data_IF_135616657741
#
_entry.id   IF_135616657741
#
_cell.length_a   1.000
_cell.length_b   1.000
_cell.length_c   1.000
_cell.angle_alpha   90.00
_cell.angle_beta   90.00
_cell.angle_gamma   90.00
#
_symmetry.space_group_name_H-M   'P 1'
#
loop_
_entity.id
_entity.type
_entity.pdbx_description
1 polymer ?
#
# COMPACT_ATOMS: atom_id res chain seq x y z
N UNK A 1 4.83 -8.69 -1.97
CA UNK A 1 4.93 -8.68 -0.16
C UNK A 1 4.00 -8.44 -0.14
N UNK A 2 3.96 -8.88 1.31
CA UNK A 2 2.82 -8.82 2.13
C UNK A 2 2.68 -7.78 3.29
N UNK A 3 1.61 -8.15 3.88
CA UNK A 3 0.96 -7.78 4.96
C UNK A 3 0.16 -8.61 6.12
N UNK A 4 0.97 -9.15 7.31
CA UNK A 4 0.12 -10.33 8.01
C UNK A 4 -0.28 -9.88 9.00
N UNK A 5 -1.29 -10.48 9.23
CA UNK A 5 -2.31 -10.27 11.07
C UNK A 5 -2.87 -11.53 11.41
N UNK A 6 -1.82 -11.93 12.43
CA UNK A 6 -2.26 -13.24 12.76
C UNK A 6 -3.22 -12.78 14.40
N UNK A 7 -3.68 -14.12 15.19
CA UNK A 7 -4.41 -14.58 16.62
C UNK A 7 -5.54 -12.67 16.41
N UNK A 8 -6.05 -12.88 15.22
CA UNK A 8 -7.70 -12.12 14.82
C UNK A 8 -8.26 -12.54 16.49
N UNK A 9 -8.89 -11.70 16.72
CA UNK A 9 -9.87 -11.89 18.09
C UNK A 9 -11.00 -13.08 17.22
N UNK A 10 -11.69 -14.07 18.12
CA UNK A 10 -13.08 -14.12 17.60
C UNK A 10 -13.91 -13.49 17.59
N UNK A 11 -14.72 -13.41 16.42
CA UNK A 11 -16.14 -12.36 16.11
C UNK A 11 -14.90 -11.19 15.22
N UNK A 12 -14.02 -11.09 15.06
CA UNK A 12 -13.44 -10.52 13.93
C UNK A 12 -13.77 -11.12 12.68
N UNK A 13 -14.30 -10.65 11.72
CA UNK A 13 -14.96 -11.17 10.57
C UNK A 13 -13.97 -10.85 9.23
N UNK A 14 -14.02 -9.33 9.69
CA UNK A 14 -12.76 -8.18 8.58
C UNK A 14 -11.91 -7.91 9.16
N UNK A 15 -10.46 -7.20 8.67
CA UNK A 15 -9.74 -6.15 8.67
C UNK A 15 -10.31 -5.02 7.57
N UNK A 16 -10.33 -3.99 7.52
CA UNK A 16 -9.85 -3.04 6.55
C UNK A 16 -8.08 -2.24 6.74
N UNK A 17 -7.34 -2.25 5.29
CA UNK A 17 -6.07 -1.73 6.18
C UNK A 17 -6.63 -0.21 5.10
N UNK A 18 -6.17 0.54 5.98
CA UNK A 18 -6.01 2.23 5.11
C UNK A 18 -4.81 2.82 4.79
N UNK A 19 -4.20 3.03 3.63
CA UNK A 19 -3.06 3.50 3.09
C UNK A 19 -3.10 4.83 2.84
N UNK A 20 -1.65 5.34 3.75
CA UNK A 20 -1.73 6.66 3.43
C UNK A 20 -0.24 7.25 3.40
N UNK A 21 0.06 8.46 2.42
CA UNK A 21 1.84 8.85 2.68
C UNK A 21 1.50 10.21 1.80
N UNK A 22 2.82 10.76 1.44
CA UNK A 22 2.78 11.70 1.05
C UNK A 22 2.84 11.50 -0.84
N UNK A 23 1.63 12.04 -1.12
CA UNK A 23 1.43 12.07 -2.75
C UNK A 23 1.93 13.22 -3.83
N UNK A 24 2.21 13.31 -4.49
CA UNK A 24 2.59 14.32 -5.70
C UNK A 24 0.95 14.67 -6.69
N UNK A 25 1.72 15.62 -7.42
CA UNK A 25 0.82 15.69 -8.38
C UNK A 25 0.27 14.79 -9.80
N UNK A 26 0.44 13.64 -9.26
CA UNK A 26 0.47 12.87 -10.16
C UNK A 26 -0.79 11.83 -9.52
N UNK A 27 -0.59 12.13 -8.31
CA UNK A 27 -1.90 11.23 -7.53
C UNK A 27 -0.95 10.01 -6.31
N UNK A 28 0.17 9.50 -7.27
CA UNK A 28 0.58 8.15 -6.51
C UNK A 28 1.91 8.84 -5.42
N UNK A 29 2.52 7.96 -5.24
CA UNK A 29 3.49 8.39 -3.75
C UNK A 29 4.47 8.93 -4.64
N UNK A 30 4.82 9.69 -3.84
CA UNK A 30 5.88 10.96 -4.29
C UNK A 30 7.17 10.45 -3.63
N UNK A 31 8.88 10.55 -4.46
CA UNK A 31 9.84 10.13 -4.20
C UNK A 31 10.11 11.21 -3.11
N UNK A 32 10.52 10.72 -1.97
CA UNK A 32 10.99 11.67 -1.31
C UNK A 32 12.73 11.90 -1.19
N UNK A 33 13.25 10.60 -1.92
CA UNK A 33 14.92 10.99 -2.59
C UNK A 33 15.15 11.85 -3.51
N UNK A 34 16.41 11.85 -4.32
CA UNK A 34 16.68 12.70 -4.71
C UNK A 34 16.70 12.56 -6.60
N UNK A 35 16.07 11.24 -6.70
CA UNK A 35 15.61 11.08 -8.20
C UNK A 35 14.59 11.77 -8.87
N UNK A 36 14.68 12.46 -9.82
CA UNK A 36 13.75 13.48 -10.51
C UNK A 36 12.11 12.39 -11.03
N UNK A 37 11.37 13.32 -11.50
CA UNK A 37 10.20 12.31 -12.00
C UNK A 37 9.63 11.03 -11.89
N UNK A 38 10.42 9.99 -10.42
CA UNK A 38 9.98 9.38 -10.39
C UNK A 38 8.98 9.11 -9.15
N UNK A 39 7.65 8.16 -9.82
CA UNK A 39 6.67 8.01 -8.51
C UNK A 39 6.77 6.40 -7.71
N UNK A 40 6.19 6.33 -6.76
CA UNK A 40 5.71 5.17 -6.44
C UNK A 40 4.52 4.77 -6.12
N UNK A 41 4.24 3.40 -6.84
CA UNK A 41 2.56 2.70 -6.66
C UNK A 41 2.43 1.69 -6.17
N UNK A 42 1.90 1.72 -5.64
CA UNK A 42 1.37 0.31 -4.30
C UNK A 42 -0.27 0.00 -4.87
N UNK A 43 0.32 -1.26 -5.52
CA UNK A 43 -0.82 -1.94 -6.24
C UNK A 43 -1.75 -3.45 -5.19
N UNK A 44 -2.70 -3.50 -4.96
CA UNK A 44 -3.21 -4.78 -4.58
C UNK A 44 -2.95 -6.19 -5.33
N UNK A 45 -2.55 -7.39 -5.20
CA UNK A 45 -3.30 -8.49 -6.25
C UNK A 45 -3.84 -8.67 -7.32
N UNK A 46 -4.93 -7.61 -7.19
CA UNK A 46 -5.64 -7.65 -8.62
C UNK A 46 -5.88 -6.55 -9.29
N UNK A 47 -4.61 -5.65 -9.33
CA UNK A 47 -4.15 -4.69 -9.96
C UNK A 47 -4.98 -3.44 -9.16
N UNK A 48 -5.54 -3.39 -8.02
CA UNK A 48 -6.01 -1.64 -8.05
C UNK A 48 -5.03 -1.04 -7.36
N UNK A 49 -4.87 0.31 -7.57
CA UNK A 49 -3.88 1.14 -7.23
C UNK A 49 -4.33 1.46 -5.82
N UNK A 50 -3.22 1.77 -4.78
CA UNK A 50 -4.11 1.68 -3.46
C UNK A 50 -3.25 3.19 -3.20
N UNK A 51 -3.45 4.02 -3.72
CA UNK A 51 -2.62 5.72 -3.85
C UNK A 51 -3.28 6.03 -1.77
N UNK A 52 -2.79 7.57 -1.34
CA UNK A 52 -2.96 8.04 -0.73
C UNK A 52 -4.72 8.16 -0.33
N UNK A 53 -4.82 7.44 0.78
CA UNK A 53 -6.47 7.31 1.34
C UNK A 53 -7.27 6.56 0.94
N UNK A 54 -6.49 5.60 0.06
CA UNK A 54 -7.40 4.22 -0.39
C UNK A 54 -7.07 3.47 0.50
N UNK A 55 -8.47 2.34 0.82
CA UNK A 55 -8.33 1.51 1.68
C UNK A 55 -8.64 -0.10 0.70
N UNK A 56 -8.37 -0.84 1.56
CA UNK A 56 -8.43 -2.72 0.98
C UNK A 56 -9.38 -3.76 2.59
N UNK A 57 -10.05 -3.94 2.46
CA UNK A 57 -10.94 -4.68 2.39
C UNK A 57 -10.63 -6.60 2.82
N UNK A 58 -10.25 -7.37 3.97
CA UNK A 58 -10.01 -8.97 3.39
C UNK A 58 -10.80 -9.32 4.41
N UNK A 59 -10.99 -10.35 4.08
CA UNK A 59 -12.28 -11.25 5.50
C UNK A 59 -10.31 -11.94 5.86
N UNK A 60 -10.70 -12.61 7.52
CA UNK A 60 -10.06 -13.12 8.13
C UNK A 60 -10.54 -14.88 8.29
N UNK A 61 -9.19 -15.37 7.96
CA UNK A 61 -9.63 -16.72 7.62
C UNK A 61 -9.55 -17.91 8.93
N UNK A 62 -10.89 -18.15 9.64
CA UNK A 62 -11.06 -18.51 11.00
C UNK A 62 -11.13 -19.12 11.41
N UNK A 63 -9.95 -20.80 10.34
CA UNK A 63 -9.11 -21.70 10.81
C UNK A 63 -7.83 -20.92 11.47
N UNK A 64 -6.99 -20.14 10.91
CA UNK A 64 -5.87 -19.74 11.32
C UNK A 64 -6.14 -18.74 12.03
N UNK A 65 -7.08 -17.76 12.47
CA UNK A 65 -7.42 -16.83 12.77
C UNK A 65 -6.19 -15.27 12.84
N UNK A 66 -6.35 -15.34 11.34
CA UNK A 66 -5.02 -14.47 10.27
C UNK A 66 -5.55 -13.73 9.11
N UNK A 67 -5.16 -12.60 8.65
CA UNK A 67 -5.74 -11.95 7.59
C UNK A 67 -4.42 -11.57 6.46
N UNK A 68 -4.38 -11.24 5.34
CA UNK A 68 -3.58 -11.21 4.47
C UNK A 68 -3.93 -10.09 3.56
N UNK A 69 -2.95 -9.34 3.05
CA UNK A 69 -2.62 -8.62 2.02
C UNK A 69 -1.90 -8.13 1.29
N UNK A 70 -1.85 -9.55 0.24
CA UNK A 70 -0.75 -9.61 -1.19
C UNK A 70 -0.68 -8.06 -1.56
N UNK A 71 0.35 -7.82 -1.69
CA UNK A 71 0.54 -5.99 -2.14
C UNK A 71 2.12 -6.16 -3.38
N UNK A 72 1.78 -5.35 -4.09
CA UNK A 72 2.99 -5.54 -4.99
C UNK A 72 3.42 -3.52 -5.13
N UNK A 73 4.49 -3.40 -4.87
CA UNK A 73 5.29 -2.10 -5.41
C UNK A 73 6.01 -1.87 -6.71
N UNK A 74 5.85 -0.97 -7.16
CA UNK A 74 6.82 -0.75 -8.20
C UNK A 74 7.20 1.11 -8.49
N UNK A 75 7.98 1.08 -8.76
CA UNK A 75 8.50 2.77 -9.58
C UNK A 75 8.19 3.09 -11.10
N UNK A 76 7.51 3.91 -11.23
CA UNK A 76 7.02 4.93 -12.74
C UNK A 76 7.54 5.66 -12.54
N UNK A 77 7.75 6.05 -14.20
CA UNK A 77 7.55 7.86 -13.97
C UNK A 77 6.20 8.16 -15.44
N UNK A 78 5.16 9.21 -14.68
CA UNK A 78 4.03 9.04 -15.52
C UNK A 78 4.57 10.08 -16.74
N UNK A 79 5.16 10.94 -16.69
CA UNK A 79 6.06 12.31 -17.28
C UNK A 79 6.90 12.04 -18.23
N UNK A 80 7.84 11.26 -17.71
CA UNK A 80 9.11 10.75 -18.57
C UNK A 80 9.99 11.46 -17.86
N UNK A 81 11.44 11.37 -18.31
CA UNK A 81 12.84 11.92 -17.76
C UNK A 81 13.01 11.79 -15.99
N UNK A 82 12.99 10.20 -15.98
CA UNK A 82 13.37 9.57 -14.48
C UNK A 82 15.04 10.20 -14.46
N UNK A 83 15.44 10.70 -13.51
CA UNK A 83 16.58 11.05 -13.34
C UNK A 83 17.41 10.43 -12.26
N UNK A 84 18.79 10.49 -12.27
CA UNK A 84 19.40 9.57 -11.47
C UNK A 84 19.29 10.36 -9.84
N UNK A 85 19.54 9.66 -9.12
CA UNK A 85 19.41 9.82 -7.36
C UNK A 85 18.43 8.99 -6.78
N UNK A 86 18.44 9.02 -5.66
CA UNK A 86 17.62 7.96 -4.33
C UNK A 86 16.01 7.95 -4.45
N UNK A 87 15.64 6.52 -4.05
CA UNK A 87 14.09 6.37 -4.53
C UNK A 87 13.87 6.20 -2.94
N UNK A 88 13.11 7.12 -2.05
CA UNK A 88 12.41 7.22 -0.82
C UNK A 88 10.80 7.42 -0.81
N UNK A 89 10.61 6.48 -0.09
CA UNK A 89 8.99 7.10 0.19
C UNK A 89 8.68 6.15 1.65
N UNK A 90 7.75 6.80 2.32
CA UNK A 90 7.20 5.44 3.32
C UNK A 90 5.57 5.68 3.19
N UNK A 91 4.71 4.44 2.95
CA UNK A 91 3.95 4.46 2.86
C UNK A 91 3.16 3.64 4.48
N UNK A 92 2.12 4.44 5.20
CA UNK A 92 1.57 4.32 6.96
C UNK A 92 0.53 3.45 6.15
N UNK A 93 0.23 2.25 7.13
CA UNK A 93 -0.90 1.49 7.26
C UNK A 93 -1.58 1.49 8.37
N UNK A 94 -2.73 1.80 8.50
CA UNK A 94 -3.58 1.39 9.65
C UNK A 94 -5.05 0.71 9.63
N UNK A 95 -4.93 -0.32 10.48
CA UNK A 95 -5.98 -1.10 10.48
C UNK A 95 -7.19 -0.87 11.46
N UNK A 96 -8.63 -1.25 10.67
CA UNK A 96 -9.85 -1.37 11.77
C UNK A 96 -10.03 -2.96 11.34
N UNK A 97 -10.75 -3.34 12.48
CA UNK A 97 -11.76 -5.02 12.68
C UNK A 97 -13.17 -4.33 12.70
N UNK A 98 -14.08 -5.86 12.33
CA UNK A 98 -14.99 -5.76 12.28
C UNK A 98 -15.28 -7.13 12.01
#
# INVERSE_FOLDING_TARGET
MALDLSNCPIGTSRVVATFSGTADGTGYYKNQGTAGNIQLELQDSGGATLNNGANKSVQVDDATQSAHFPLQVRALTVNGGATQGTIQAVINVTYTYA
#
